data_IF_088951486422
#
_entry.id   IF_088951486422
#
_cell.length_a   1.000
_cell.length_b   1.000
_cell.length_c   1.000
_cell.angle_alpha   90.00
_cell.angle_beta   90.00
_cell.angle_gamma   90.00
#
_symmetry.space_group_name_H-M   'P 1'
#
loop_
_entity.id
_entity.type
_entity.pdbx_description
1 polymer ?
#
# COMPACT_ATOMS: atom_id res chain seq x y z
N UNK A 1 -1.64 9.09 14.03
CA UNK A 1 -0.68 9.10 13.46
C UNK A 1 -0.48 8.02 11.96
N UNK A 2 -0.18 7.26 12.07
CA UNK A 2 0.10 6.48 11.43
C UNK A 2 -1.10 5.99 10.45
N UNK A 3 -2.52 6.05 10.90
CA UNK A 3 -3.64 5.64 9.73
C UNK A 3 -3.96 7.07 8.83
N UNK A 4 -2.81 8.27 9.13
CA UNK A 4 -2.69 9.39 8.27
C UNK A 4 -1.76 8.98 6.70
N UNK A 5 -1.26 7.97 7.50
CA UNK A 5 0.56 7.36 6.64
C UNK A 5 -0.63 6.86 5.60
N UNK A 6 -1.30 5.89 5.82
CA UNK A 6 -2.38 5.01 4.75
C UNK A 6 -2.91 5.99 3.88
N UNK A 7 -3.58 7.14 4.72
CA UNK A 7 -4.43 8.16 3.58
C UNK A 7 -3.97 8.40 2.83
N UNK A 8 -2.70 9.07 3.00
CA UNK A 8 -1.61 9.74 2.12
C UNK A 8 -1.18 8.85 0.98
N UNK A 9 -0.81 7.46 0.84
CA UNK A 9 -0.49 6.65 0.54
C UNK A 9 -1.52 6.18 -0.67
N UNK A 10 -2.59 5.90 -0.15
CA UNK A 10 -3.73 5.94 -0.77
C UNK A 10 -4.33 6.98 -2.00
N UNK A 11 -4.19 7.97 -1.27
CA UNK A 11 -4.77 9.32 -2.26
C UNK A 11 -3.29 9.00 -3.48
N UNK A 12 -1.91 8.94 -3.34
CA UNK A 12 -1.38 9.02 -4.68
C UNK A 12 -1.65 7.99 -5.36
N UNK A 13 -1.96 6.97 -4.81
CA UNK A 13 -2.03 5.65 -5.81
C UNK A 13 -3.49 5.71 -6.34
N UNK A 14 -4.62 6.49 -5.81
CA UNK A 14 -5.75 6.74 -6.39
C UNK A 14 -5.37 7.72 -7.54
N UNK A 15 -4.42 8.61 -7.52
CA UNK A 15 -4.14 9.61 -8.45
C UNK A 15 -3.30 9.00 -9.03
N UNK A 16 -2.88 7.46 -9.39
CA UNK A 16 -1.89 7.07 -10.19
C UNK A 16 -0.60 8.17 -10.07
N UNK A 17 -0.37 8.91 -9.19
CA UNK A 17 0.96 9.53 -8.44
C UNK A 17 1.94 8.37 -8.01
N UNK A 18 2.47 7.27 -9.26
CA UNK A 18 3.34 5.98 -8.52
C UNK A 18 4.85 6.78 -8.22
N UNK A 19 5.73 8.29 -8.93
CA UNK A 19 6.35 8.57 -8.34
C UNK A 19 6.86 9.04 -6.83
N UNK A 20 5.61 10.21 -6.80
CA UNK A 20 5.65 10.61 -5.31
C UNK A 20 5.26 9.55 -4.52
N UNK A 21 4.59 8.36 -4.87
CA UNK A 21 4.54 7.66 -4.03
C UNK A 21 5.46 6.24 -3.50
N UNK A 22 6.57 6.61 -4.77
CA UNK A 22 7.80 6.01 -4.41
C UNK A 22 9.07 6.52 -3.93
N UNK A 23 8.52 8.03 -3.91
CA UNK A 23 9.39 8.61 -2.99
C UNK A 23 9.30 8.99 -1.78
N UNK A 24 8.05 8.95 -1.31
CA UNK A 24 7.29 8.85 0.01
C UNK A 24 7.35 7.71 1.34
N UNK A 25 7.37 6.53 0.40
CA UNK A 25 7.46 5.14 1.36
C UNK A 25 8.56 4.38 0.54
N UNK A 26 9.01 4.51 -0.57
CA UNK A 26 10.09 3.59 -1.34
C UNK A 26 9.07 2.47 -1.97
N UNK A 27 9.68 0.98 -2.09
CA UNK A 27 8.87 -0.06 -2.62
C UNK A 27 9.89 -1.26 -1.92
N UNK A 28 9.55 -2.27 -1.21
CA UNK A 28 10.13 -3.15 -0.95
C UNK A 28 10.59 -4.25 -1.88
N UNK A 29 9.37 -4.42 -2.97
CA UNK A 29 9.68 -5.83 -3.60
C UNK A 29 10.02 -5.06 -5.14
N UNK A 30 10.85 -4.01 -5.56
CA UNK A 30 10.71 -3.13 -6.52
C UNK A 30 11.51 -4.54 -7.82
N UNK A 31 12.45 -5.83 -7.39
CA UNK A 31 12.82 -6.94 -8.13
C UNK A 31 13.70 -6.24 -9.30
N UNK A 32 14.62 -5.11 -8.73
CA UNK A 32 15.28 -4.62 -10.15
C UNK A 32 15.13 -3.83 -10.91
N UNK A 33 13.62 -3.37 -10.82
CA UNK A 33 12.83 -1.92 -11.49
C UNK A 33 12.84 -1.06 -10.46
N UNK A 34 12.74 0.34 -11.22
CA UNK A 34 12.28 1.30 -10.22
C UNK A 34 10.88 1.46 -9.37
N UNK A 35 11.22 1.52 -7.69
CA UNK A 35 10.26 1.23 -7.02
C UNK A 35 8.52 2.32 -7.94
N UNK A 36 8.85 3.30 -8.30
CA UNK A 36 7.57 3.38 -9.06
C UNK A 36 7.12 2.91 -10.39
N UNK A 37 8.08 2.05 -10.88
CA UNK A 37 7.33 1.22 -12.36
C UNK A 37 6.97 0.07 -11.66
N UNK A 38 7.07 -0.53 -10.08
CA UNK A 38 6.74 -1.78 -9.76
C UNK A 38 5.81 -1.12 -9.38
N UNK A 39 5.40 -0.47 -8.57
CA UNK A 39 4.19 0.16 -7.86
C UNK A 39 3.05 0.13 -9.05
N UNK A 40 3.06 0.64 -10.44
CA UNK A 40 2.43 0.75 -11.22
C UNK A 40 2.13 -0.14 -11.44
N UNK A 41 2.93 -1.36 -12.07
CA UNK A 41 3.01 -2.79 -12.48
C UNK A 41 2.24 -3.56 -11.31
N UNK A 42 2.41 -3.74 -10.33
CA UNK A 42 1.24 -4.34 -9.28
C UNK A 42 0.23 -3.50 -9.28
N UNK A 43 -0.19 -2.71 -9.35
CA UNK A 43 -1.35 -2.05 -9.23
C UNK A 43 -2.48 -2.22 -10.32
N UNK A 44 -1.37 -1.99 -11.93
CA UNK A 44 -2.31 -2.92 -12.82
C UNK A 44 -2.34 -3.83 -12.63
N UNK A 45 -1.82 -5.05 -13.09
CA UNK A 45 -1.92 -6.25 -12.23
C UNK A 45 -3.14 -6.60 -11.79
N UNK A 46 -3.38 -5.88 -10.53
CA UNK A 46 -4.47 -6.17 -9.42
C UNK A 46 -5.22 -5.86 -10.03
N UNK A 47 -5.32 -4.88 -10.73
CA UNK A 47 -7.27 -4.27 -11.41
C UNK A 47 -7.60 -5.29 -12.67
N UNK A 48 -6.11 -6.11 -13.54
CA UNK A 48 -6.51 -6.85 -14.34
C UNK A 48 -6.66 -8.39 -13.97
N UNK A 49 -6.50 -8.50 -12.55
CA UNK A 49 -7.22 -9.87 -12.14
C UNK A 49 -8.49 -10.16 -12.85
N UNK A 50 -9.41 -9.35 -12.63
CA UNK A 50 -10.74 -9.62 -12.57
C UNK A 50 -11.36 -9.50 -14.52
N UNK A 51 -11.57 -8.34 -14.88
CA UNK A 51 -11.80 -7.63 -16.03
C UNK A 51 -10.53 -6.35 -15.94
N UNK A 52 -10.11 -6.13 -17.19
CA UNK A 52 -9.17 -5.41 -17.80
C UNK A 52 -9.82 -4.05 -17.61
N UNK A 53 -11.26 -3.97 -17.46
CA UNK A 53 -11.72 -2.77 -17.13
C UNK A 53 -12.01 -2.20 -15.89
N UNK A 54 -11.58 -2.82 -14.90
CA UNK A 54 -11.54 -3.08 -13.65
C UNK A 54 -11.19 -1.45 -13.24
N UNK A 55 -11.43 -0.71 -12.38
CA UNK A 55 -11.50 0.47 -11.61
C UNK A 55 -11.79 0.85 -10.35
N UNK A 56 -11.00 1.47 -9.73
CA UNK A 56 -11.12 1.42 -8.21
C UNK A 56 -13.38 2.44 -7.83
N UNK A 57 -13.46 1.89 -6.81
CA UNK A 57 -14.93 3.26 -6.56
C UNK A 57 -14.53 4.46 -6.23
N UNK A 58 -15.34 5.05 -6.99
CA UNK A 58 -15.55 6.74 -6.63
C UNK A 58 -16.98 6.84 -6.11
N UNK A 59 -16.16 7.99 -5.24
CA UNK A 59 -15.17 8.55 -4.62
C UNK A 59 -14.93 7.44 -3.28
N UNK A 60 -13.16 7.50 -3.67
CA UNK A 60 -11.91 6.38 -2.38
C UNK A 60 -12.60 6.45 -1.25
N UNK A 61 -13.22 5.54 -0.52
CA UNK A 61 -13.34 5.47 1.01
C UNK A 61 -12.52 4.29 1.16
N UNK A 62 -11.35 4.66 1.58
CA UNK A 62 -10.47 3.79 1.96
C UNK A 62 -10.72 2.99 3.23
N UNK A 63 -10.85 1.34 3.41
CA UNK A 63 -11.05 0.91 5.20
C UNK A 63 -9.27 0.95 5.93
N UNK A 64 -8.88 1.68 6.37
CA UNK A 64 -7.34 1.65 7.21
C UNK A 64 -7.71 0.83 8.49
N UNK A 65 -7.11 0.21 8.70
CA UNK A 65 -6.64 -0.45 10.07
C UNK A 65 -5.25 -0.38 10.10
N UNK A 66 -4.91 -0.22 11.48
CA UNK A 66 -3.47 -0.64 12.15
C UNK A 66 -3.16 -1.51 13.10
N UNK A 67 -2.82 -2.29 13.01
CA UNK A 67 -2.16 -3.52 13.66
C UNK A 67 -0.51 -3.79 14.39
N UNK A 68 -0.53 -3.90 15.46
CA UNK A 68 0.70 -3.69 15.85
C UNK A 68 1.17 -5.15 16.07
N UNK A 69 2.93 -5.40 15.78
CA UNK A 69 3.53 -6.10 15.94
C UNK A 69 3.80 -6.83 17.26
N UNK A 70 3.80 -7.77 18.24
CA UNK A 70 4.14 -8.06 18.84
C UNK A 70 5.68 -7.82 19.70
N UNK A 71 5.79 -6.92 20.61
CA UNK A 71 7.32 -6.50 20.87
C UNK A 71 8.28 -7.76 20.97
N UNK A 72 7.99 -9.04 20.62
CA UNK A 72 8.64 -9.99 21.16
C UNK A 72 10.51 -9.38 20.05
N UNK A 73 11.49 -9.07 20.65
CA UNK A 73 12.60 -8.14 20.36
C UNK A 73 13.73 -8.53 19.14
N UNK A 74 13.24 -9.20 18.37
CA UNK A 74 14.11 -9.87 16.87
C UNK A 74 14.03 -9.07 15.74
N UNK A 75 12.65 -8.58 15.83
CA UNK A 75 12.02 -7.53 14.55
C UNK A 75 12.30 -6.41 14.73
N UNK A 76 12.62 -4.96 14.39
CA UNK A 76 12.81 -3.54 14.11
C UNK A 76 11.05 -3.37 13.67
N UNK A 77 10.48 -4.42 13.17
CA UNK A 77 8.70 -4.04 13.04
C UNK A 77 7.82 -3.76 13.91
N UNK A 78 7.47 -2.65 14.18
CA UNK A 78 6.20 -2.53 14.95
C UNK A 78 5.19 -2.08 14.25
N UNK A 79 4.59 -1.81 13.03
CA UNK A 79 3.28 -1.77 13.29
C UNK A 79 2.63 -2.23 11.78
N UNK A 80 1.98 -2.31 11.13
CA UNK A 80 1.28 -2.64 9.81
C UNK A 80 0.28 -1.50 9.83
N UNK A 81 -0.23 -0.36 8.42
CA UNK A 81 -1.18 -0.04 7.97
C UNK A 81 -1.72 -0.75 6.72
N UNK A 82 -2.68 -1.39 7.20
CA UNK A 82 -3.47 -1.70 6.18
C UNK A 82 -4.87 -1.08 5.41
N UNK A 83 -4.54 -0.50 4.74
CA UNK A 83 -5.18 0.12 3.86
C UNK A 83 -6.32 -0.91 2.34
N UNK A 84 -7.68 -0.88 2.12
CA UNK A 84 -8.48 -1.55 1.70
C UNK A 84 -9.20 -0.53 0.70
N UNK A 85 -8.64 -0.66 -0.75
CA UNK A 85 -9.63 0.15 -1.98
C UNK A 85 -10.69 -0.44 -2.66
N UNK A 86 -11.75 -0.03 -2.60
CA UNK A 86 -12.89 -1.40 -3.46
C UNK A 86 -12.72 -0.99 -4.51
N UNK A 87 -13.14 -2.21 -4.98
CA UNK A 87 -13.36 -1.74 -6.90
C UNK A 87 -14.68 -1.54 -7.29
N UNK A 88 -15.04 -0.60 -7.98
CA UNK A 88 -16.10 -0.31 -8.57
C UNK A 88 -17.36 -0.65 -9.04
N UNK A 89 -17.03 -1.95 -9.66
CA UNK A 89 -17.41 -3.35 -9.66
C UNK A 89 -18.20 -4.24 -8.40
N UNK A 90 -17.94 -4.16 -7.37
CA UNK A 90 -17.74 -4.86 -5.99
C UNK A 90 -17.02 -6.12 -5.95
N UNK A 91 -16.20 -6.45 -7.22
CA UNK A 91 -15.20 -7.92 -7.05
C UNK A 91 -14.45 -7.87 -5.98
N UNK A 92 -14.82 -7.07 -5.28
CA UNK A 92 -13.53 -7.06 -4.05
C UNK A 92 -12.59 -5.63 -3.76
N UNK A 93 -11.30 -6.12 -3.70
CA UNK A 93 -10.78 -4.76 -3.13
C UNK A 93 -9.15 -4.73 -3.44
N UNK A 94 -8.42 -3.65 -3.85
CA UNK A 94 -7.01 -3.65 -3.66
C UNK A 94 -6.46 -3.23 -2.72
N UNK A 95 -5.56 -4.09 -1.59
CA UNK A 95 -5.05 -4.15 -0.07
C UNK A 95 -3.60 -3.30 -0.63
N UNK A 96 -3.45 -2.01 -0.05
CA UNK A 96 -2.23 -2.00 0.59
C UNK A 96 -1.52 -1.40 1.43
N UNK A 97 -0.52 -2.00 1.51
CA UNK A 97 0.27 -2.97 3.30
C UNK A 97 1.92 -1.37 3.00
N UNK A 98 1.39 -0.70 4.00
CA UNK A 98 2.87 0.09 4.64
C UNK A 98 3.18 -0.43 6.11
N UNK A 99 4.42 -0.77 6.08
CA UNK A 99 4.87 -1.81 7.17
C UNK A 99 5.63 -1.04 8.24
N UNK A 100 6.04 -0.50 9.30
CA UNK A 100 6.46 0.45 10.03
C UNK A 100 7.33 -0.33 11.06
N UNK A 101 8.94 0.23 10.80
CA UNK A 101 9.63 -0.14 11.31
C UNK A 101 10.71 0.82 12.34
N UNK A 102 11.34 0.37 13.32
CA UNK A 102 12.23 1.23 13.83
C UNK A 102 13.44 1.01 14.42
N UNK A 103 14.97 1.21 13.69
CA UNK A 103 16.12 1.17 14.13
C UNK A 103 16.66 2.46 14.83
N UNK A 104 17.79 1.93 15.70
CA UNK A 104 18.34 3.41 16.52
C UNK A 104 17.64 4.50 16.29
N UNK A 105 16.63 4.17 17.07
CA UNK A 105 15.55 5.44 17.48
C UNK A 105 14.65 6.21 16.23
N UNK A 106 15.28 5.73 15.01
CA UNK A 106 14.83 5.94 13.47
C UNK A 106 13.83 5.30 13.45
N UNK A 107 12.61 6.33 12.68
CA UNK A 107 11.04 5.00 12.58
C UNK A 107 11.19 5.28 10.66
N UNK A 108 10.81 4.14 10.21
CA UNK A 108 10.98 3.82 8.59
C UNK A 108 9.07 3.58 8.18
N UNK A 109 8.75 4.22 7.47
CA UNK A 109 7.30 3.21 6.91
C UNK A 109 7.91 3.24 5.61
N UNK A 110 7.60 2.02 5.04
CA UNK A 110 8.04 0.98 3.63
C UNK A 110 6.31 0.74 2.86
N UNK A 111 6.25 1.29 1.46
CA UNK A 111 5.45 0.28 1.35
C UNK A 111 5.93 -1.17 0.57
N UNK A 112 4.90 -2.54 1.14
CA UNK A 112 5.85 -3.10 0.93
C UNK A 112 4.93 -4.37 0.29
N UNK A 113 3.58 -4.34 -0.15
CA UNK A 113 2.78 -4.80 -1.10
C UNK A 113 1.48 -3.58 -1.85
N UNK A 114 1.17 -4.13 -2.55
CA UNK A 114 -0.28 -3.86 -3.23
C UNK A 114 -0.47 -5.43 -3.83
N UNK A 115 -1.44 -5.64 -3.43
CA UNK A 115 -2.42 -7.20 -4.01
C UNK A 115 -4.15 -6.79 -3.85
N UNK A 116 -4.44 -7.96 -4.69
CA UNK A 116 -5.70 -7.73 -4.77
C UNK A 116 -6.00 -8.85 -3.41
N UNK A 117 -7.61 -8.02 -3.17
CA UNK A 117 -8.33 -9.17 -2.37
C UNK A 117 -9.96 -9.28 -3.09
N UNK A 118 -9.92 -10.48 -2.80
CA UNK A 118 -11.60 -10.78 -3.08
C UNK A 118 -12.30 -11.04 -2.18
#
# INVERSE_FOLDING_TARGET
>A
MLRRLGVEAVSLLAQGDYQELANRFGYALAFGKGPAKSIRDDMEACLSESDPTSTLAMPIHPEITVKYFNADKQFSLFALVDCRLKLADGSGSIQVELVCSEKENERHVTLEQISRYA
#
